data_IF_174639152299
#
_entry.id   IF_174639152299
#
_cell.length_a   1.000
_cell.length_b   1.000
_cell.length_c   1.000
_cell.angle_alpha   90.00
_cell.angle_beta   90.00
_cell.angle_gamma   90.00
#
_symmetry.space_group_name_H-M   'P 1'
#
loop_
_entity.id
_entity.type
_entity.pdbx_description
1 polymer ?
#
# COMPACT_ATOMS: atom_id res chain seq x y z
N UNK A 1 -7.95 -5.88 3.15
CA UNK A 1 -7.52 -4.85 3.50
C UNK A 1 -8.45 -3.98 2.36
N UNK A 2 -9.88 -3.51 3.04
CA UNK A 2 -10.48 -2.32 2.40
C UNK A 2 -9.90 -0.75 2.68
N UNK A 3 -10.18 -0.18 1.37
CA UNK A 3 -9.18 1.03 1.18
C UNK A 3 -10.46 1.96 0.32
N UNK A 4 -10.83 3.62 1.42
CA UNK A 4 -11.68 3.96 0.89
C UNK A 4 -10.86 5.48 0.29
N UNK A 5 -11.42 6.46 0.56
CA UNK A 5 -11.39 7.75 -0.15
C UNK A 5 -12.52 8.68 0.57
N UNK A 6 -11.98 9.63 1.39
CA UNK A 6 -13.29 10.57 2.00
C UNK A 6 -12.41 12.06 1.68
N UNK A 7 -13.70 12.86 0.66
CA UNK A 7 -12.80 14.18 0.53
C UNK A 7 -13.57 14.63 2.13
N UNK A 8 -12.39 15.87 2.35
CA UNK A 8 -12.68 17.19 3.02
C UNK A 8 -12.72 18.32 1.87
N UNK A 9 -13.72 19.41 2.32
CA UNK A 9 -14.04 20.52 1.93
C UNK A 9 -13.72 21.78 3.12
N UNK A 10 -11.87 21.96 3.28
CA UNK A 10 -12.03 23.20 3.91
C UNK A 10 -12.41 24.91 3.85
N UNK A 11 -13.51 24.96 2.34
CA UNK A 11 -13.92 26.16 2.17
C UNK A 11 -15.55 26.05 3.42
N UNK A 12 -15.57 25.11 3.72
CA UNK A 12 -16.65 24.94 4.40
C UNK A 12 -16.55 25.11 6.28
N UNK A 13 -15.40 25.59 6.52
CA UNK A 13 -14.80 25.81 7.78
C UNK A 13 -14.26 25.00 8.22
N UNK A 14 -13.89 23.70 7.88
CA UNK A 14 -12.89 22.65 8.54
C UNK A 14 -13.38 21.62 9.17
N UNK A 15 -14.61 21.72 9.24
CA UNK A 15 -15.56 20.10 9.90
C UNK A 15 -15.71 19.18 8.97
N UNK A 16 -13.95 18.92 8.85
CA UNK A 16 -13.64 17.44 7.22
C UNK A 16 -14.71 16.43 7.85
N UNK A 17 -14.70 15.26 7.02
CA UNK A 17 -15.47 14.24 7.45
C UNK A 17 -14.49 13.49 8.35
N UNK A 18 -13.32 13.24 8.44
CA UNK A 18 -12.11 12.72 9.43
C UNK A 18 -12.75 13.26 10.98
N UNK A 19 -12.94 14.50 11.05
CA UNK A 19 -13.69 14.91 12.23
C UNK A 19 -14.99 13.39 13.04
N UNK A 20 -16.21 13.76 12.10
CA UNK A 20 -17.23 12.96 12.52
C UNK A 20 -17.15 11.56 12.01
N UNK A 21 -16.22 11.03 11.43
CA UNK A 21 -16.03 9.45 10.71
C UNK A 21 -16.02 8.95 11.90
N UNK A 22 -16.66 7.67 12.31
CA UNK A 22 -16.50 6.91 13.01
C UNK A 22 -15.38 5.77 12.91
N UNK A 23 -14.25 5.61 13.49
CA UNK A 23 -12.96 5.07 13.25
C UNK A 23 -12.54 4.55 14.75
N UNK A 24 -11.72 3.46 14.67
CA UNK A 24 -10.56 3.14 15.76
C UNK A 24 -9.27 4.42 16.22
N UNK A 25 -8.87 4.78 15.05
CA UNK A 25 -7.67 5.53 15.28
C UNK A 25 -7.70 6.76 13.95
N UNK A 26 -7.47 7.78 14.43
CA UNK A 26 -7.27 8.91 13.30
C UNK A 26 -5.70 9.31 13.55
N UNK A 27 -5.08 9.14 12.51
CA UNK A 27 -3.63 9.42 12.38
C UNK A 27 -3.74 11.08 11.80
N UNK A 28 -2.63 11.83 12.66
CA UNK A 28 -2.10 13.23 12.48
C UNK A 28 -0.97 13.13 12.43
N UNK A 29 -0.12 14.55 11.79
CA UNK A 29 1.14 14.75 11.54
C UNK A 29 1.40 15.95 12.49
N UNK A 30 2.89 15.95 13.16
CA UNK A 30 3.53 17.14 14.23
C UNK A 30 4.74 17.68 13.70
N UNK A 31 4.96 18.66 12.88
CA UNK A 31 6.21 19.13 12.69
C UNK A 31 7.23 19.51 13.66
N UNK A 32 8.80 19.73 13.56
CA UNK A 32 9.31 19.74 14.53
C UNK A 32 9.15 21.50 15.16
N UNK A 33 8.22 22.24 14.48
CA UNK A 33 8.36 23.45 14.04
C UNK A 33 6.95 23.70 15.46
N UNK A 34 6.50 22.24 15.74
CA UNK A 34 5.13 21.72 16.85
C UNK A 34 4.05 23.21 16.56
N UNK A 35 3.86 24.00 15.65
CA UNK A 35 2.67 24.96 14.71
C UNK A 35 1.56 23.78 14.57
N UNK A 36 0.52 23.43 15.05
CA UNK A 36 -0.44 22.60 14.78
C UNK A 36 -1.26 23.08 13.71
N UNK A 37 -1.32 22.34 12.21
CA UNK A 37 -2.16 22.95 11.45
C UNK A 37 -2.94 21.73 10.32
N UNK A 38 -3.73 22.13 9.28
CA UNK A 38 -4.67 20.87 8.36
C UNK A 38 -5.47 20.30 9.33
N UNK A 39 -5.51 18.96 9.14
CA UNK A 39 -6.22 17.81 10.07
C UNK A 39 -5.55 18.24 11.47
N UNK A 40 -4.15 18.36 12.33
CA UNK A 40 -4.07 18.58 12.96
C UNK A 40 -5.12 19.28 14.08
N UNK A 41 -4.80 20.55 13.90
CA UNK A 41 -5.28 21.81 14.59
C UNK A 41 -6.27 21.52 14.34
N UNK A 42 -7.56 20.69 13.42
CA UNK A 42 -8.70 20.72 12.97
C UNK A 42 -9.17 19.55 13.83
N UNK A 43 -8.63 18.74 14.51
CA UNK A 43 -8.72 17.76 15.45
C UNK A 43 -8.49 18.17 16.46
N UNK A 44 -7.35 18.76 17.03
CA UNK A 44 -6.91 19.44 18.17
C UNK A 44 -7.89 20.18 19.11
N UNK A 45 -8.84 21.20 17.79
CA UNK A 45 -9.37 22.10 18.18
C UNK A 45 -11.43 20.86 18.74
N UNK A 46 -11.20 20.39 18.44
CA UNK A 46 -12.87 19.36 18.25
C UNK A 46 -11.96 18.49 19.76
N UNK A 47 -10.75 18.28 20.50
CA UNK A 47 -10.57 17.50 21.46
C UNK A 47 -10.34 17.96 22.63
N UNK A 48 -10.16 19.54 22.25
CA UNK A 48 -10.37 20.19 23.49
C UNK A 48 -8.61 20.97 23.75
N UNK A 49 -8.12 21.03 22.73
CA UNK A 49 -6.61 21.59 22.84
C UNK A 49 -5.51 19.93 23.29
N UNK A 50 -5.87 18.74 23.10
CA UNK A 50 -5.10 17.87 23.71
C UNK A 50 -3.88 17.38 23.05
N UNK A 51 -3.72 17.60 21.81
CA UNK A 51 -2.63 17.53 21.12
C UNK A 51 -1.23 18.75 21.38
N UNK A 52 -1.81 20.24 21.29
CA UNK A 52 -1.30 21.43 21.83
C UNK A 52 -0.60 20.88 23.13
N UNK A 53 -1.61 20.34 24.06
CA UNK A 53 -1.11 20.38 25.36
C UNK A 53 0.07 18.97 25.71
N UNK A 54 -0.20 17.91 25.09
CA UNK A 54 1.35 17.16 24.61
C UNK A 54 2.53 17.10 24.15
N UNK A 55 1.98 18.62 22.96
CA UNK A 55 3.60 18.65 22.25
C UNK A 55 4.10 19.81 23.13
N UNK A 56 3.02 20.49 23.59
CA UNK A 56 4.07 21.22 24.84
C UNK A 56 5.04 20.89 25.83
N UNK A 57 3.91 19.71 26.29
CA UNK A 57 5.11 19.04 27.60
C UNK A 57 5.91 17.84 26.80
N UNK A 58 6.39 18.10 25.80
CA UNK A 58 7.43 17.62 25.45
C UNK A 58 7.17 16.13 25.06
N UNK A 59 6.12 15.65 25.27
CA UNK A 59 5.78 13.99 24.67
C UNK A 59 6.02 13.71 23.20
N UNK A 60 5.76 14.27 22.35
CA UNK A 60 6.46 14.16 21.10
C UNK A 60 6.80 15.63 20.70
N UNK A 61 7.91 15.58 20.09
CA UNK A 61 9.08 16.96 19.90
C UNK A 61 9.05 17.00 18.12
N UNK A 62 8.35 16.28 17.11
CA UNK A 62 7.91 16.57 16.00
C UNK A 62 9.37 15.65 15.14
N UNK A 63 9.89 15.40 15.74
CA UNK A 63 11.21 14.40 14.86
C UNK A 63 10.52 13.39 13.80
N UNK A 64 11.24 13.60 12.80
CA UNK A 64 10.90 12.32 11.59
C UNK A 64 10.71 10.96 12.39
N UNK A 65 9.26 10.41 11.88
CA UNK A 65 9.32 8.97 12.44
C UNK A 65 8.67 8.58 13.88
N UNK A 66 9.08 9.53 14.78
CA UNK A 66 8.56 9.55 16.18
C UNK A 66 6.65 9.08 16.19
N UNK A 67 6.09 8.24 16.92
CA UNK A 67 4.93 8.34 17.09
C UNK A 67 4.86 8.21 18.82
N UNK A 68 3.25 9.12 19.07
CA UNK A 68 2.33 8.89 20.59
C UNK A 68 0.65 8.99 20.13
N UNK A 69 0.63 7.91 20.98
CA UNK A 69 -1.36 7.30 21.14
C UNK A 69 -1.38 8.28 21.65
N UNK A 70 -2.76 9.24 21.41
CA UNK A 70 -3.54 9.77 22.81
C UNK A 70 -4.88 8.96 22.50
N UNK A 71 -4.87 8.08 23.95
CA UNK A 71 -6.27 7.33 23.94
C UNK A 71 -7.13 8.48 24.26
N UNK A 72 -8.60 7.63 23.81
CA UNK A 72 -9.50 7.64 24.77
C UNK A 72 -10.21 9.10 24.82
N UNK A 73 -10.03 10.21 23.58
CA UNK A 73 -10.09 10.81 23.20
C UNK A 73 -11.91 11.51 22.59
N UNK A 74 -12.74 12.37 23.01
CA UNK A 74 -13.56 13.09 23.26
C UNK A 74 -13.89 13.94 22.10
N UNK A 75 -14.99 13.92 21.06
CA UNK A 75 -15.35 15.41 20.72
C UNK A 75 -14.87 14.79 19.06
N UNK A 76 -14.83 13.80 18.49
CA UNK A 76 -14.85 13.11 17.40
C UNK A 76 -15.25 11.64 16.96
N UNK A 77 -15.10 11.15 15.72
CA UNK A 77 -15.66 10.18 15.57
C UNK A 77 -14.19 8.74 16.10
N UNK A 78 -13.20 9.42 16.16
CA UNK A 78 -12.02 8.20 15.99
C UNK A 78 -12.28 8.16 17.59
N UNK A 79 -11.68 6.82 18.19
CA UNK A 79 -11.59 6.71 19.56
C UNK A 79 -10.24 7.04 20.51
N UNK A 80 -9.15 7.60 19.20
CA UNK A 80 -7.98 7.28 19.51
C UNK A 80 -6.80 8.16 18.78
N UNK A 81 -6.46 9.51 18.87
CA UNK A 81 -5.28 9.95 17.56
C UNK A 81 -4.06 9.33 17.81
N UNK A 82 -3.74 8.82 17.12
CA UNK A 82 -1.97 8.62 16.62
C UNK A 82 -1.45 10.03 15.99
N UNK A 83 -0.43 10.44 16.58
CA UNK A 83 0.40 11.32 16.42
C UNK A 83 1.86 11.15 15.05
N UNK A 84 2.30 11.69 14.71
CA UNK A 84 3.69 10.93 14.09
C UNK A 84 4.17 12.34 13.68
N UNK A 85 5.66 12.47 13.91
CA UNK A 85 6.44 13.39 14.36
C UNK A 85 7.06 13.06 12.61
N UNK A 86 7.09 14.26 11.78
CA UNK A 86 7.44 14.68 10.07
C UNK A 86 8.42 15.28 9.94
N UNK A 87 9.34 15.65 11.37
CA UNK A 87 10.15 16.65 10.36
C UNK A 87 10.02 18.10 10.99
N UNK A 88 11.28 18.09 9.76
CA UNK A 88 11.41 19.95 9.47
C UNK A 88 10.01 19.94 8.41
N UNK A 89 9.47 20.83 8.66
CA UNK A 89 8.77 21.45 7.34
C UNK A 89 9.20 21.69 6.29
N UNK A 90 10.16 22.74 6.10
CA UNK A 90 10.73 22.85 4.99
C UNK A 90 11.48 21.94 4.17
N UNK A 91 11.68 20.64 5.13
CA UNK A 91 12.25 19.49 4.09
C UNK A 91 11.36 18.43 4.41
N UNK A 92 10.11 18.57 4.32
CA UNK A 92 9.32 17.41 3.78
C UNK A 92 8.57 17.68 2.79
N UNK A 93 9.25 16.19 2.02
CA UNK A 93 9.20 15.98 0.33
C UNK A 93 8.68 14.06 0.74
N UNK A 94 9.04 13.92 -0.29
CA UNK A 94 8.65 12.36 -0.91
C UNK A 94 9.20 11.66 0.44
N UNK A 95 10.40 11.45 0.14
CA UNK A 95 11.25 10.54 1.63
C UNK A 95 10.66 10.64 3.00
N UNK A 96 10.44 12.07 3.27
CA UNK A 96 9.84 12.25 4.71
C UNK A 96 8.62 11.56 5.06
N UNK A 97 7.95 12.25 3.78
CA UNK A 97 6.40 11.49 4.03
C UNK A 97 6.26 10.12 3.77
N UNK A 98 7.19 9.39 3.44
CA UNK A 98 7.31 7.57 2.77
C UNK A 98 7.90 6.98 4.72
N UNK A 99 8.77 7.94 4.96
CA UNK A 99 9.23 7.51 6.21
C UNK A 99 8.24 7.58 7.70
N UNK A 100 7.34 9.07 7.33
CA UNK A 100 6.11 9.60 8.23
C UNK A 100 4.96 7.89 8.05
N UNK A 101 4.58 8.07 6.87
CA UNK A 101 3.69 6.54 6.64
C UNK A 101 4.24 5.47 7.11
N UNK A 102 5.32 5.00 7.08
CA UNK A 102 5.97 3.35 7.43
C UNK A 102 5.91 3.67 9.25
N UNK A 103 6.36 4.83 10.31
CA UNK A 103 5.92 5.11 11.11
C UNK A 103 4.44 5.03 11.61
N UNK A 104 3.85 5.67 10.82
CA UNK A 104 2.52 5.64 11.22
C UNK A 104 2.00 4.00 11.50
N UNK A 105 1.95 3.29 10.30
CA UNK A 105 1.19 2.06 10.26
C UNK A 105 2.41 0.90 10.84
N UNK A 106 3.54 1.12 11.41
CA UNK A 106 4.17 0.20 12.29
C UNK A 106 3.57 0.67 13.62
N UNK A 107 3.03 1.37 14.17
CA UNK A 107 2.22 2.35 15.18
C UNK A 107 1.12 0.97 15.24
N UNK A 108 0.41 1.90 14.19
CA UNK A 108 -1.39 1.10 13.76
C UNK A 108 -1.33 -0.18 14.06
N UNK A 109 -0.09 -1.30 13.16
CA UNK A 109 0.08 -3.07 13.55
C UNK A 109 0.06 -3.34 14.71
N UNK A 110 0.58 -2.42 15.28
CA UNK A 110 1.12 -3.19 16.80
C UNK A 110 0.05 -2.78 18.10
N UNK A 111 -1.02 -2.53 16.99
CA UNK A 111 -2.48 -2.29 18.18
C UNK A 111 -3.54 -3.60 17.59
N UNK A 112 -4.60 -3.51 18.32
CA UNK A 112 -5.84 -3.82 17.97
C UNK A 112 -6.95 -3.03 16.80
N UNK A 113 -6.26 -2.02 16.56
CA UNK A 113 -7.01 -0.77 15.76
C UNK A 113 -7.41 -2.08 14.80
N UNK A 114 -8.89 -1.90 14.07
CA UNK A 114 -9.84 -2.12 12.91
C UNK A 114 -9.85 -1.46 11.89
N UNK A 115 -10.36 -0.23 12.24
CA UNK A 115 -10.51 1.18 11.30
C UNK A 115 -9.57 2.21 11.88
N UNK A 116 -8.67 2.83 10.59
CA UNK A 116 -7.66 4.08 11.10
C UNK A 116 -8.62 4.72 9.58
N UNK A 117 -8.56 6.66 10.23
CA UNK A 117 -8.22 7.35 9.45
C UNK A 117 -7.51 8.31 9.35
N UNK A 118 -6.75 8.39 7.76
CA UNK A 118 -5.60 8.69 7.74
C UNK A 118 -5.56 10.14 6.89
N UNK A 119 -4.81 10.65 7.61
CA UNK A 119 -4.72 12.38 7.13
C UNK A 119 -3.99 12.88 6.61
N UNK A 120 -2.48 12.20 7.03
CA UNK A 120 -1.48 12.71 6.26
C UNK A 120 -0.98 12.90 5.01
N UNK A 121 -2.07 12.13 3.59
CA UNK A 121 -2.26 12.23 2.45
C UNK A 121 -2.86 14.01 2.00
N UNK A 122 -3.10 14.76 3.00
CA UNK A 122 -3.73 16.14 2.69
C UNK A 122 -2.46 16.80 3.52
N UNK A 123 -0.76 16.55 3.55
CA UNK A 123 -0.15 17.40 3.74
C UNK A 123 0.52 17.67 2.59
N UNK A 124 1.17 19.15 2.76
CA UNK A 124 2.03 19.39 1.08
C UNK A 124 3.14 18.71 0.88
N UNK A 125 3.19 17.98 0.52
CA UNK A 125 4.62 16.82 -0.16
C UNK A 125 4.77 17.95 -1.05
N UNK A 126 6.45 18.17 -0.87
CA UNK A 126 6.85 18.84 -2.53
C UNK A 126 6.64 17.96 -3.47
N UNK A 127 6.04 18.92 -4.25
CA UNK A 127 5.98 18.19 -5.96
C UNK A 127 5.02 16.97 -6.07
N UNK A 128 4.03 16.64 -4.96
CA UNK A 128 3.39 15.83 -5.09
C UNK A 128 1.96 16.28 -4.38
N UNK A 129 0.81 15.58 -5.08
CA UNK A 129 -0.80 15.37 -4.97
C UNK A 129 -1.22 14.36 -3.93
N UNK A 130 -2.15 14.54 -3.92
CA UNK A 130 -2.99 13.90 -2.36
C UNK A 130 -3.07 12.18 -3.07
N UNK A 131 -3.36 12.09 -4.12
CA UNK A 131 -3.23 10.66 -5.15
C UNK A 131 -2.21 9.85 -4.96
N UNK A 132 -1.32 10.70 -5.28
CA UNK A 132 0.35 9.75 -4.72
C UNK A 132 0.37 9.87 -3.60
N UNK A 133 0.02 10.68 -2.46
CA UNK A 133 0.42 10.50 -0.88
C UNK A 133 -0.47 8.85 -0.50
N UNK A 134 -1.75 8.90 -1.57
CA UNK A 134 -2.59 7.38 -0.97
C UNK A 134 -2.23 6.18 -1.54
N UNK A 135 -1.37 6.82 -2.84
CA UNK A 135 -0.60 5.33 -3.45
C UNK A 135 0.28 4.52 -2.62
N UNK A 136 1.31 6.03 -2.49
CA UNK A 136 2.70 5.42 -1.41
C UNK A 136 1.79 4.96 -0.07
N UNK A 137 0.95 5.68 0.58
CA UNK A 137 0.62 4.96 1.96
C UNK A 137 0.09 3.81 1.61
N UNK A 138 -0.69 3.16 0.83
CA UNK A 138 -1.30 1.83 0.39
C UNK A 138 -0.10 0.94 0.06
N UNK A 139 0.66 1.27 -0.63
CA UNK A 139 1.74 0.45 -1.00
C UNK A 139 2.74 0.03 0.47
N UNK A 140 3.15 0.99 1.07
CA UNK A 140 4.05 1.13 1.86
C UNK A 140 2.78 -0.04 3.05
N UNK A 141 2.04 0.73 3.32
CA UNK A 141 0.95 -0.48 4.07
C UNK A 141 1.35 -2.37 3.54
N UNK A 142 0.88 -2.33 2.48
CA UNK A 142 1.15 -3.72 1.72
C UNK A 142 2.44 -4.34 1.91
N UNK A 143 3.57 -3.71 1.47
CA UNK A 143 4.82 -3.94 2.03
C UNK A 143 4.59 -4.49 3.37
N UNK A 144 4.45 -3.69 4.53
CA UNK A 144 5.13 -3.81 5.99
C UNK A 144 3.92 -4.96 6.69
N UNK A 145 2.38 -4.99 5.75
CA UNK A 145 1.72 -6.93 6.16
C UNK A 145 2.22 -7.43 5.49
N UNK A 146 2.75 -7.58 4.00
CA UNK A 146 3.52 -8.88 3.57
C UNK A 146 3.93 -9.88 4.19
N UNK A 147 3.72 -10.97 4.03
CA UNK A 147 4.64 -12.04 5.40
C UNK A 147 4.14 -13.47 4.07
N UNK A 148 5.29 -14.27 4.02
CA UNK A 148 5.67 -15.85 3.34
C UNK A 148 5.10 -16.62 4.12
N UNK A 149 4.58 -17.44 4.45
CA UNK A 149 4.26 -18.09 5.63
C UNK A 149 3.91 -19.94 5.33
N UNK A 150 3.80 -19.90 3.76
CA UNK A 150 3.51 -20.96 3.15
C UNK A 150 4.29 -22.33 3.22
N UNK A 151 5.76 -21.89 3.90
CA UNK A 151 6.31 -22.68 3.83
C UNK A 151 6.62 -22.88 5.51
N UNK A 152 5.92 -22.45 6.25
CA UNK A 152 5.76 -23.00 7.92
C UNK A 152 5.27 -23.84 7.99
N UNK A 153 5.67 -24.83 8.92
CA UNK A 153 4.94 -26.08 9.33
C UNK A 153 4.06 -25.18 10.68
N UNK A 154 4.52 -24.82 10.94
CA UNK A 154 3.28 -23.82 12.11
C UNK A 154 3.44 -22.35 11.41
N UNK A 155 2.11 -22.08 10.67
CA UNK A 155 2.31 -20.33 10.81
C UNK A 155 1.67 -19.64 11.80
N UNK A 156 2.40 -18.75 12.48
CA UNK A 156 1.74 -17.91 12.99
C UNK A 156 0.73 -16.97 11.96
N UNK A 157 -0.46 -17.50 12.10
CA UNK A 157 -1.63 -16.75 11.53
C UNK A 157 -1.61 -15.33 12.79
N UNK A 158 -1.10 -14.52 12.20
CA UNK A 158 -1.42 -12.50 12.70
C UNK A 158 -2.62 -12.17 12.27
N UNK A 159 -3.62 -12.31 13.41
CA UNK A 159 -4.61 -11.82 12.68
C UNK A 159 -4.71 -10.22 12.82
N UNK A 160 -4.46 -9.91 11.67
CA UNK A 160 -4.48 -8.70 11.05
C UNK A 160 -5.97 -7.74 11.73
N UNK A 161 -5.22 -6.87 12.98
CA UNK A 161 -6.78 -6.27 13.41
C UNK A 161 -7.09 -5.37 12.25
N UNK A 162 -6.37 -4.41 12.20
CA UNK A 162 -6.13 -3.25 10.71
C UNK A 162 -7.25 -4.19 9.58
N UNK A 163 -8.64 -4.12 8.99
CA UNK A 163 -9.50 -4.16 8.17
C UNK A 163 -9.46 -2.80 7.03
N UNK A 164 -9.97 -2.01 7.75
CA UNK A 164 -10.03 -0.89 7.00
C UNK A 164 -9.37 0.74 7.44
N UNK A 165 -8.87 1.39 6.38
CA UNK A 165 -8.41 2.44 6.47
C UNK A 165 -8.98 3.51 5.07
N UNK A 166 -9.11 4.57 5.93
CA UNK A 166 -10.00 5.85 5.56
C UNK A 166 -9.21 6.71 4.93
N UNK A 167 -8.66 6.95 3.56
CA UNK A 167 -7.80 8.24 3.21
C UNK A 167 -8.84 9.52 3.54
N UNK A 168 -8.63 10.33 3.81
CA UNK A 168 -8.80 11.93 4.06
C UNK A 168 -7.95 12.91 3.04
N UNK A 169 -9.03 13.47 1.99
CA UNK A 169 -8.03 14.10 0.69
C UNK A 169 -9.31 15.13 0.57
N UNK A 170 -8.52 16.17 0.21
CA UNK A 170 -9.35 17.44 -0.51
C UNK A 170 -10.03 17.02 -1.22
N UNK A 171 -11.22 18.00 -1.28
CA UNK A 171 -12.60 17.87 -2.38
C UNK A 171 -11.92 17.62 -3.74
N UNK A 172 -11.09 18.47 -4.05
CA UNK A 172 -10.24 18.83 -5.72
C UNK A 172 -9.50 17.47 -6.01
N UNK A 173 -9.36 16.52 -5.10
CA UNK A 173 -8.29 15.47 -5.72
C UNK A 173 -9.16 14.08 -5.31
N UNK A 174 -10.54 14.00 -5.06
CA UNK A 174 -10.88 12.80 -4.66
C UNK A 174 -10.58 11.94 -5.56
N UNK A 175 -11.21 12.51 -7.08
CA UNK A 175 -11.37 11.53 -8.15
C UNK A 175 -9.92 10.95 -8.29
N UNK A 176 -8.43 11.58 -8.48
CA UNK A 176 -7.46 10.99 -8.80
C UNK A 176 -7.37 10.36 -7.59
N UNK A 177 -7.48 10.49 -6.34
CA UNK A 177 -7.02 9.71 -5.10
C UNK A 177 -7.78 8.74 -5.40
N UNK A 178 -9.07 7.98 -5.41
CA UNK A 178 -9.99 7.11 -5.76
C UNK A 178 -9.59 5.92 -7.16
N UNK A 179 -8.44 6.48 -8.07
CA UNK A 179 -8.01 5.79 -9.13
C UNK A 179 -6.60 5.47 -8.65
N UNK A 180 -5.78 6.65 -7.86
CA UNK A 180 -4.61 6.06 -7.28
C UNK A 180 -4.84 4.72 -6.30
N UNK A 181 -6.36 4.59 -5.62
CA UNK A 181 -6.14 3.68 -4.51
C UNK A 181 -6.57 2.31 -4.95
N UNK A 182 -6.96 2.45 -6.31
CA UNK A 182 -7.87 1.30 -7.12
C UNK A 182 -5.98 0.54 -7.87
N UNK A 183 -4.98 1.44 -8.17
CA UNK A 183 -3.97 1.30 -9.05
C UNK A 183 -3.22 0.69 -8.01
N UNK A 184 -3.29 1.41 -6.98
CA UNK A 184 -2.03 1.18 -5.95
C UNK A 184 -2.47 -0.71 -5.29
N UNK A 185 -3.86 -0.93 -5.41
CA UNK A 185 -4.47 -2.03 -4.64
C UNK A 185 -3.70 -3.01 -5.81
N UNK A 186 -4.20 -2.94 -6.86
CA UNK A 186 -3.47 -3.24 -7.82
C UNK A 186 -2.07 -3.95 -7.87
N UNK A 187 -1.39 -2.83 -7.81
CA UNK A 187 -0.09 -2.88 -8.15
C UNK A 187 1.07 -3.61 -6.66
N UNK A 188 0.26 -3.64 -5.61
CA UNK A 188 0.45 -4.33 -4.50
C UNK A 188 0.11 -5.40 -4.68
N UNK A 189 -1.20 -6.02 -4.85
CA UNK A 189 -1.34 -7.46 -5.83
C UNK A 189 -0.51 -8.24 -6.21
N UNK A 190 0.54 -7.50 -7.31
CA UNK A 190 1.09 -7.83 -9.08
C UNK A 190 2.35 -8.11 -7.66
N UNK A 191 3.17 -7.04 -6.78
CA UNK A 191 3.70 -7.34 -6.05
C UNK A 191 4.50 -8.50 -4.88
N UNK A 192 3.32 -8.48 -4.72
CA UNK A 192 2.83 -9.71 -3.43
C UNK A 192 2.78 -11.30 -4.03
N UNK A 193 2.20 -11.45 -5.41
CA UNK A 193 2.60 -12.44 -6.22
C UNK A 193 4.07 -12.57 -6.73
N UNK A 194 4.40 -11.77 -6.64
CA UNK A 194 5.86 -11.71 -7.19
C UNK A 194 6.84 -12.18 -6.50
N UNK A 195 6.41 -11.36 -5.05
CA UNK A 195 7.27 -12.13 -3.62
C UNK A 195 7.02 -13.38 -3.09
N UNK A 196 5.76 -13.88 -3.42
CA UNK A 196 5.50 -15.11 -3.57
C UNK A 196 6.26 -16.04 -4.72
N UNK A 197 6.30 -15.81 -5.46
CA UNK A 197 6.96 -17.06 -6.13
C UNK A 197 8.06 -16.59 -5.98
N UNK A 198 9.06 -15.67 -6.01
CA UNK A 198 10.40 -15.39 -5.44
C UNK A 198 10.75 -15.89 -4.20
N UNK A 199 9.95 -16.35 -3.09
CA UNK A 199 10.12 -16.96 -2.27
C UNK A 199 10.05 -18.00 -2.04
N UNK A 200 9.08 -19.09 -3.25
CA UNK A 200 9.03 -19.99 -3.08
C UNK A 200 10.35 -21.32 -3.36
N UNK A 201 10.86 -22.17 -2.51
CA UNK A 201 11.83 -22.65 -3.00
C UNK A 201 11.78 -23.62 -4.18
N UNK A 202 12.94 -23.73 -4.90
CA UNK A 202 13.22 -24.59 -6.12
C UNK A 202 12.10 -25.57 -6.34
N UNK A 203 12.25 -26.47 -5.61
CA UNK A 203 11.54 -27.78 -5.49
C UNK A 203 10.33 -27.73 -5.47
N UNK A 204 9.91 -26.13 -5.11
CA UNK A 204 8.22 -25.84 -5.36
C UNK A 204 7.82 -25.19 -6.71
N UNK A 205 8.61 -23.82 -6.67
CA UNK A 205 8.18 -22.94 -7.62
C UNK A 205 9.41 -23.74 -9.02
N UNK A 206 8.67 -24.62 -9.67
CA UNK A 206 9.05 -25.04 -10.92
C UNK A 206 8.59 -24.64 -12.22
N UNK A 207 9.32 -24.80 -13.56
CA UNK A 207 8.26 -24.12 -14.71
C UNK A 207 7.16 -24.87 -14.41
N UNK A 208 6.78 -26.08 -14.50
CA UNK A 208 5.61 -26.10 -14.05
C UNK A 208 4.77 -25.49 -13.65
N UNK A 209 5.10 -24.92 -12.07
CA UNK A 209 4.66 -24.37 -11.24
C UNK A 209 4.42 -22.70 -11.85
N UNK A 210 5.31 -22.41 -12.81
CA UNK A 210 5.05 -20.52 -12.70
C UNK A 210 3.46 -21.18 -14.28
N UNK A 211 3.85 -22.34 -15.05
CA UNK A 211 2.76 -22.30 -16.38
C UNK A 211 1.26 -22.30 -15.59
N UNK A 212 1.60 -23.00 -14.32
CA UNK A 212 0.04 -23.20 -13.86
C UNK A 212 -0.45 -21.88 -13.40
N UNK A 213 1.00 -21.41 -12.65
CA UNK A 213 0.26 -19.86 -12.38
C UNK A 213 -0.33 -18.93 -13.52
N UNK A 214 0.01 -18.86 -14.08
CA UNK A 214 -0.03 -18.30 -15.47
C UNK A 214 -1.78 -18.44 -15.89
N UNK A 215 -1.42 -19.83 -15.92
CA UNK A 215 -3.26 -20.38 -16.73
C UNK A 215 -4.14 -20.03 -15.63
N UNK A 216 -3.84 -19.91 -13.76
CA UNK A 216 -5.00 -19.92 -12.87
C UNK A 216 -5.13 -18.44 -13.26
N UNK A 217 -3.83 -17.06 -13.41
CA UNK A 217 -4.30 -15.90 -13.47
C UNK A 217 -4.82 -15.89 -14.62
N UNK A 218 -5.07 -16.43 -16.04
CA UNK A 218 -5.57 -16.01 -17.35
C UNK A 218 -7.00 -16.71 -17.20
N UNK A 219 -7.56 -17.41 -16.14
CA UNK A 219 -8.82 -18.10 -15.75
C UNK A 219 -9.70 -16.89 -14.85
N UNK A 220 -9.24 -16.27 -14.32
CA UNK A 220 -9.35 -15.26 -12.99
C UNK A 220 -9.70 -13.85 -13.46
N UNK A 221 -8.31 -13.60 -14.60
CA UNK A 221 -8.90 -11.95 -15.49
C UNK A 221 -9.04 -12.40 -16.61
N UNK A 222 -9.68 -13.47 -17.48
CA UNK A 222 -9.94 -13.78 -18.65
C UNK A 222 -8.84 -13.72 -19.84
N UNK A 223 -7.83 -13.65 -19.19
CA UNK A 223 -6.87 -13.18 -20.20
C UNK A 223 -6.17 -14.60 -20.79
N UNK A 224 -5.90 -14.89 -22.53
CA UNK A 224 -5.22 -15.66 -23.17
C UNK A 224 -3.99 -15.91 -22.48
N UNK A 225 -3.67 -17.46 -22.55
CA UNK A 225 -2.49 -17.90 -21.90
C UNK A 225 -2.07 -19.12 -22.97
N UNK A 226 -1.02 -19.24 -23.42
CA UNK A 226 -0.77 -20.35 -24.10
C UNK A 226 0.92 -20.82 -23.49
N UNK A 227 1.29 -21.80 -23.33
CA UNK A 227 2.40 -22.69 -23.00
C UNK A 227 2.55 -23.87 -23.59
N UNK A 228 4.20 -23.08 -24.22
CA UNK A 228 4.37 -24.31 -25.17
C UNK A 228 5.70 -25.04 -24.18
N UNK A 229 5.24 -26.29 -24.37
CA UNK A 229 6.12 -27.39 -23.89
C UNK A 229 7.42 -27.57 -24.92
N UNK A 230 8.32 -28.61 -24.69
CA UNK A 230 9.39 -28.88 -25.46
C UNK A 230 9.48 -29.13 -26.72
N UNK A 231 8.16 -30.01 -26.94
CA UNK A 231 7.79 -30.39 -28.39
C UNK A 231 7.57 -28.89 -29.74
N UNK A 232 6.40 -28.34 -28.86
CA UNK A 232 6.15 -27.22 -29.55
C UNK A 232 7.92 -26.12 -29.64
N UNK A 233 8.62 -25.91 -28.76
CA UNK A 233 9.45 -25.11 -28.73
C UNK A 233 10.88 -26.04 -29.46
N UNK A 234 10.94 -27.01 -29.37
CA UNK A 234 11.24 -27.61 -31.13
C UNK A 234 11.23 -27.75 -32.46
N UNK A 235 9.65 -27.58 -32.35
CA UNK A 235 9.38 -26.92 -34.09
C UNK A 235 9.25 -25.68 -34.44
N UNK A 236 9.88 -24.84 -33.35
CA UNK A 236 9.75 -23.47 -33.11
C UNK A 236 11.25 -23.08 -33.50
N UNK A 237 12.18 -24.37 -33.06
CA UNK A 237 13.90 -23.87 -33.18
C UNK A 237 14.48 -23.41 -31.95
N UNK A 238 13.60 -23.06 -31.19
CA UNK A 238 14.22 -22.65 -29.85
C UNK A 238 15.04 -23.15 -29.02
N UNK A 239 16.56 -23.09 -30.20
CA UNK A 239 17.53 -24.37 -29.83
C UNK A 239 18.27 -23.73 -28.26
N UNK A 240 18.52 -22.94 -28.10
CA UNK A 240 19.27 -21.80 -26.92
C UNK A 240 18.43 -22.04 -25.76
N UNK A 241 17.31 -22.10 -26.15
CA UNK A 241 15.78 -22.68 -24.39
C UNK A 241 16.10 -23.62 -24.34
N UNK A 242 16.41 -24.45 -24.91
CA UNK A 242 16.13 -25.99 -24.81
C UNK A 242 17.65 -26.46 -24.40
N UNK A 243 18.59 -25.79 -25.03
CA UNK A 243 19.89 -26.23 -24.18
C UNK A 243 19.91 -26.06 -22.53
N UNK A 244 19.47 -25.16 -22.44
CA UNK A 244 19.56 -24.95 -20.96
C UNK A 244 18.36 -26.00 -20.07
N UNK A 245 17.43 -25.92 -20.34
CA UNK A 245 16.45 -27.14 -19.88
C UNK A 245 16.59 -28.33 -19.83
N UNK A 246 17.13 -28.54 -21.15
CA UNK A 246 17.63 -30.31 -21.34
C UNK A 246 18.06 -31.10 -20.03
N UNK A 247 19.03 -30.65 -18.88
CA UNK A 247 19.67 -31.03 -17.67
C UNK A 247 18.84 -31.41 -16.49
N UNK A 248 17.61 -30.94 -16.65
CA UNK A 248 16.49 -30.79 -15.78
C UNK A 248 15.67 -32.10 -15.65
N UNK A 249 15.23 -32.33 -14.87
CA UNK A 249 13.63 -33.40 -14.49
C UNK A 249 12.47 -32.67 -14.89
N UNK A 250 12.40 -31.33 -14.21
CA UNK A 250 11.15 -30.63 -14.92
C UNK A 250 11.44 -29.92 -16.25
N UNK A 251 10.03 -30.26 -16.64
CA UNK A 251 9.97 -29.87 -18.14
C UNK A 251 9.82 -28.15 -18.48
N UNK A 252 10.39 -28.20 -19.52
CA UNK A 252 10.62 -26.72 -20.32
C UNK A 252 8.99 -26.11 -20.39
N UNK A 253 8.67 -24.91 -19.97
CA UNK A 253 7.69 -24.35 -20.11
C UNK A 253 8.11 -23.14 -20.53
N UNK A 254 7.76 -22.69 -21.92
CA UNK A 254 7.46 -21.20 -22.20
C UNK A 254 6.29 -20.46 -22.20
N UNK A 255 5.88 -19.34 -21.11
CA UNK A 255 4.71 -18.91 -21.07
C UNK A 255 4.39 -17.61 -21.74
N UNK A 256 3.55 -17.71 -22.64
CA UNK A 256 2.80 -16.24 -23.39
C UNK A 256 1.74 -16.05 -22.75
N UNK A 257 1.36 -14.90 -21.56
CA UNK A 257 0.25 -14.50 -21.20
C UNK A 257 -0.02 -12.86 -22.43
N UNK A 258 -1.44 -12.81 -22.44
CA UNK A 258 -1.93 -11.54 -23.47
C UNK A 258 -3.15 -11.21 -22.82
N UNK A 259 -2.98 -10.13 -21.97
CA UNK A 259 -3.82 -8.94 -21.83
C UNK A 259 -3.88 -8.07 -23.19
N UNK A 260 -5.41 -8.06 -23.45
CA UNK A 260 -5.99 -7.36 -24.72
C UNK A 260 -6.69 -5.88 -23.88
N UNK A 261 -6.41 -4.78 -23.04
CA UNK A 261 -6.78 -3.82 -22.93
C UNK A 261 -6.70 -2.48 -23.91
N UNK A 262 -6.09 -2.86 -24.64
CA UNK A 262 -5.96 -1.70 -25.95
C UNK A 262 -6.96 -2.17 -27.38
N UNK A 263 -6.86 -0.87 -28.02
CA UNK A 263 -7.55 -0.88 -29.29
C UNK A 263 -6.92 -2.27 -29.74
N UNK A 264 -7.68 -2.99 -31.42
CA UNK A 264 -7.44 -4.30 -31.60
C UNK A 264 -6.67 -4.02 -32.66
N UNK A 265 -5.90 -2.86 -33.27
CA UNK A 265 -4.61 -3.19 -33.99
C UNK A 265 -3.30 -2.10 -33.34
N UNK A 266 -3.46 -2.01 -31.66
CA UNK A 266 -2.78 -0.87 -30.95
C UNK A 266 -1.89 -2.35 -31.04
N UNK A 267 -0.12 -1.61 -31.49
CA UNK A 267 1.09 -2.42 -31.14
C UNK A 267 1.30 -2.72 -29.70
N UNK A 268 1.52 -4.45 -29.70
CA UNK A 268 1.45 -4.66 -27.86
C UNK A 268 2.78 -4.17 -27.40
N UNK A 269 2.86 -4.40 -25.78
CA UNK A 269 4.24 -3.85 -25.26
C UNK A 269 4.30 -5.42 -24.57
N UNK A 270 5.62 -5.69 -24.83
CA UNK A 270 5.87 -7.15 -24.62
C UNK A 270 6.89 -6.80 -23.48
N UNK A 271 6.63 -7.45 -22.09
CA UNK A 271 7.45 -7.80 -21.10
C UNK A 271 7.90 -9.20 -21.35
N UNK A 272 8.92 -9.59 -21.41
CA UNK A 272 10.07 -10.73 -21.07
C UNK A 272 10.84 -10.78 -20.12
N UNK A 273 10.49 -11.88 -19.47
CA UNK A 273 11.20 -12.18 -17.78
C UNK A 273 12.03 -13.16 -17.75
N UNK A 274 13.02 -13.13 -17.70
CA UNK A 274 14.12 -14.10 -17.37
C UNK A 274 13.16 -15.27 -16.23
N UNK A 275 13.19 -16.70 -16.20
CA UNK A 275 12.15 -17.86 -15.00
C UNK A 275 13.09 -18.83 -15.01
N UNK A 276 14.56 -18.60 -14.71
CA UNK A 276 15.21 -19.81 -14.42
C UNK A 276 14.91 -20.00 -12.50
#
# INVERSE_FOLDING_TARGET
MDFSIKACDWSKGGEGPFLTGKSDCVVVGVFEAQTLSGPAFAIDRAIGGAIARVVKAGDIDGKAGSTLFLPEVSGIGATRVLLVGLGKQDAFGQKAYGDAVKAAWRAILGTKIAQATFTLAQLPVKERTGDWCVRAAILALRNETYRFTQMKSKPDVAQRALKRVIFSIDSAEEKAAKLAAKQATALANGMDLTRDLGNLPANVCTPTYLANTAKKLAKDWKLKVEVLGEKQAEALKMGSFLSVTQGSVEPAQFIVLQYQGGAAKAAPVVLVGKGV
#
